data_IF_350738455743
#
_entry.id   IF_350738455743
#
_cell.length_a   1.000
_cell.length_b   1.000
_cell.length_c   1.000
_cell.angle_alpha   90.00
_cell.angle_beta   90.00
_cell.angle_gamma   90.00
#
_symmetry.space_group_name_H-M   'P 1'
#
loop_
_entity.id
_entity.type
_entity.pdbx_description
1 polymer ?
#
# COMPACT_ATOMS: atom_id res chain seq x y z
N UNK A 1 -29.43 4.71 -9.81
CA UNK A 1 -29.29 4.62 -8.42
C UNK A 1 -29.14 6.32 -7.97
N UNK A 2 -29.40 6.52 -6.90
CA UNK A 2 -29.42 8.46 -6.71
C UNK A 2 -27.98 8.25 -5.78
N UNK A 3 -27.23 9.36 -6.52
CA UNK A 3 -26.01 9.65 -5.65
C UNK A 3 -26.07 10.32 -4.23
N UNK A 4 -25.34 10.35 -3.32
CA UNK A 4 -25.46 10.84 -1.83
C UNK A 4 -25.10 12.31 -2.29
N UNK A 5 -25.22 13.18 -1.07
CA UNK A 5 -25.45 14.89 -1.17
C UNK A 5 -24.71 14.76 0.03
N UNK A 6 -23.15 14.58 -0.12
CA UNK A 6 -22.53 14.63 1.36
C UNK A 6 -20.82 14.97 1.36
N UNK A 7 -20.10 15.40 2.21
CA UNK A 7 -19.22 15.74 2.54
C UNK A 7 -17.96 14.78 0.98
N UNK A 8 -18.13 13.32 1.93
CA UNK A 8 -17.42 12.38 0.87
C UNK A 8 -17.50 12.52 -0.57
N UNK A 9 -18.70 12.39 -0.74
CA UNK A 9 -18.98 12.90 -2.27
C UNK A 9 -18.79 13.78 -3.14
N UNK A 10 -18.87 15.18 -2.42
CA UNK A 10 -18.27 16.13 -2.96
C UNK A 10 -16.64 16.47 -3.10
N UNK A 11 -16.07 15.74 -1.63
CA UNK A 11 -14.24 15.52 -2.24
C UNK A 11 -14.13 14.44 -3.16
N UNK A 12 -15.30 13.46 -3.55
CA UNK A 12 -14.73 13.19 -4.79
C UNK A 12 -14.51 13.39 -5.86
N UNK A 13 -15.79 14.43 -6.14
CA UNK A 13 -16.03 15.47 -7.47
C UNK A 13 -14.43 16.40 -7.69
N UNK A 14 -14.06 16.56 -6.43
CA UNK A 14 -12.89 17.79 -6.35
C UNK A 14 -11.96 17.09 -6.27
N UNK A 15 -11.62 15.82 -5.95
CA UNK A 15 -10.41 14.80 -6.18
C UNK A 15 -10.07 14.41 -8.04
N UNK A 16 -11.75 14.31 -8.54
CA UNK A 16 -11.69 13.61 -9.71
C UNK A 16 -11.29 14.85 -11.02
N UNK A 17 -11.53 16.14 -10.47
CA UNK A 17 -11.16 17.37 -10.77
C UNK A 17 -10.05 17.96 -11.13
N UNK A 18 -9.02 17.57 -10.00
CA UNK A 18 -7.63 17.69 -9.75
C UNK A 18 -7.62 19.09 -8.26
N UNK A 19 -8.80 19.58 -7.83
CA UNK A 19 -8.65 20.18 -6.80
C UNK A 19 -8.10 19.87 -5.60
N UNK A 20 -7.92 18.72 -5.31
CA UNK A 20 -7.44 18.40 -3.85
C UNK A 20 -5.97 17.78 -3.76
N UNK A 21 -5.45 18.58 -2.42
CA UNK A 21 -4.39 18.28 -2.44
C UNK A 21 -4.23 16.60 -2.10
N UNK A 22 -3.79 15.70 -2.62
CA UNK A 22 -3.38 13.97 -2.72
C UNK A 22 -1.75 14.02 -1.58
N UNK A 23 -1.05 14.88 -1.62
CA UNK A 23 -0.28 14.50 -0.77
C UNK A 23 0.14 15.04 0.81
N UNK A 24 -0.97 15.45 1.11
CA UNK A 24 -0.88 15.83 2.47
C UNK A 24 -2.39 15.64 3.16
N UNK A 25 -3.52 16.78 2.76
CA UNK A 25 -4.38 16.93 3.39
C UNK A 25 -5.81 15.28 2.81
N UNK A 26 -5.69 15.28 1.97
CA UNK A 26 -6.25 14.08 0.96
C UNK A 26 -5.74 13.13 0.84
N UNK A 27 -4.90 12.55 1.51
CA UNK A 27 -3.68 11.39 0.67
C UNK A 27 -4.66 9.94 0.84
N UNK A 28 -4.49 9.50 -0.36
CA UNK A 28 -5.49 8.01 -0.51
C UNK A 28 -5.30 7.59 0.25
N UNK A 29 -4.63 7.16 0.83
CA UNK A 29 -3.68 5.77 2.15
C UNK A 29 -3.64 6.68 3.92
N UNK A 30 -3.29 7.87 3.70
CA UNK A 30 -3.18 8.55 5.49
C UNK A 30 -4.23 9.27 5.98
N UNK A 31 -5.11 9.32 5.01
CA UNK A 31 -6.27 10.46 5.05
C UNK A 31 -7.19 10.11 5.83
N UNK A 32 -7.79 9.36 6.92
CA UNK A 32 -8.88 8.83 6.83
C UNK A 32 -10.15 9.61 8.04
N UNK A 33 -11.09 9.73 7.52
CA UNK A 33 -12.26 10.58 7.23
C UNK A 33 -12.92 10.15 8.54
N UNK A 34 -13.50 10.49 9.55
CA UNK A 34 -14.58 10.25 10.79
C UNK A 34 -15.54 9.78 10.39
N UNK A 35 -16.22 8.82 10.47
CA UNK A 35 -18.26 8.75 10.41
C UNK A 35 -18.51 7.75 9.26
N UNK A 36 -19.51 7.49 9.16
CA UNK A 36 -20.63 6.47 7.47
C UNK A 36 -20.88 7.66 6.77
N UNK A 37 -20.66 7.31 5.66
CA UNK A 37 -21.03 8.37 4.45
C UNK A 37 -21.39 7.80 3.38
N UNK A 38 -22.85 7.63 3.14
CA UNK A 38 -23.61 6.85 1.69
C UNK A 38 -23.05 7.59 0.65
N UNK A 39 -22.57 6.62 -0.49
CA UNK A 39 -21.76 6.77 -1.45
C UNK A 39 -23.06 6.76 -2.51
N UNK A 40 -24.35 5.88 -2.59
CA UNK A 40 -25.50 6.09 -2.97
C UNK A 40 -26.60 5.12 -2.22
N UNK A 41 -27.74 5.09 -2.55
CA UNK A 41 -28.43 4.77 -2.08
C UNK A 41 -28.36 2.93 -1.22
N UNK A 42 -28.23 2.96 -0.17
CA UNK A 42 -28.44 1.96 0.62
C UNK A 42 -26.52 1.22 0.45
N UNK A 43 -25.51 1.87 0.39
CA UNK A 43 -24.00 1.73 0.26
C UNK A 43 -23.47 2.75 1.37
N UNK A 44 -22.90 2.37 2.28
CA UNK A 44 -22.31 3.01 3.26
C UNK A 44 -20.95 3.32 2.85
N UNK A 45 -19.98 3.77 3.37
CA UNK A 45 -18.87 3.88 3.16
C UNK A 45 -18.04 4.25 4.47
N UNK A 46 -17.23 3.41 5.20
CA UNK A 46 -16.32 4.22 6.43
C UNK A 46 -14.84 4.16 5.98
N UNK A 47 -14.48 6.02 5.77
CA UNK A 47 -13.07 6.09 5.45
C UNK A 47 -12.62 5.92 6.33
N UNK A 48 -11.57 5.05 6.78
CA UNK A 48 -10.45 4.88 7.47
C UNK A 48 -9.30 5.03 7.02
N UNK A 49 -8.13 4.28 7.30
CA UNK A 49 -6.68 3.75 6.17
C UNK A 49 -7.42 3.22 5.04
N UNK A 50 -8.20 2.13 4.98
CA UNK A 50 -8.98 1.98 3.73
C UNK A 50 -10.29 1.87 4.12
N UNK A 51 -11.27 1.59 3.27
CA UNK A 51 -12.83 1.54 3.36
C UNK A 51 -13.14 0.60 3.85
N UNK A 52 -14.00 0.34 4.43
CA UNK A 52 -14.95 -0.65 4.91
C UNK A 52 -16.10 -0.32 4.05
N UNK A 53 -16.92 -1.29 3.35
CA UNK A 53 -18.23 -0.76 2.69
C UNK A 53 -19.56 -1.34 3.37
N UNK A 54 -20.07 -0.71 3.83
CA UNK A 54 -21.64 -1.69 4.32
C UNK A 54 -22.59 -1.86 3.30
N UNK A 55 -22.93 -2.55 2.72
CA UNK A 55 -24.32 -3.09 1.48
C UNK A 55 -25.66 -3.24 2.13
N UNK A 56 -26.28 -2.83 1.40
CA UNK A 56 -27.87 -3.45 2.58
C UNK A 56 -28.27 -3.69 0.91
N UNK A 57 -28.97 -4.86 1.50
CA UNK A 57 -29.72 -6.10 0.85
C UNK A 57 -31.20 -6.58 1.02
N UNK A 58 -31.67 -5.57 1.87
CA UNK A 58 -33.33 -5.87 2.33
C UNK A 58 -33.34 -7.07 2.91
N UNK A 59 -32.16 -7.70 3.51
CA UNK A 59 -32.07 -9.07 4.37
C UNK A 59 -30.70 -9.08 4.93
N UNK A 60 -30.64 -7.99 5.49
CA UNK A 60 -29.08 -7.84 6.51
C UNK A 60 -28.35 -7.07 5.72
N UNK A 61 -26.73 -7.11 5.76
CA UNK A 61 -25.84 -6.34 5.59
C UNK A 61 -24.69 -7.22 4.98
N UNK A 62 -23.91 -6.51 3.74
CA UNK A 62 -22.39 -7.60 3.20
C UNK A 62 -21.78 -6.13 3.96
N UNK A 63 -20.78 -6.52 4.42
CA UNK A 63 -19.32 -6.35 4.70
C UNK A 63 -18.27 -6.41 3.30
N UNK A 64 -17.99 -5.34 2.55
CA UNK A 64 -16.99 -5.43 1.77
C UNK A 64 -15.59 -4.60 2.53
N UNK A 65 -14.48 -5.61 2.88
CA UNK A 65 -13.35 -5.16 3.91
C UNK A 65 -13.61 -4.99 5.39
N UNK A 66 -12.92 -4.95 6.36
CA UNK A 66 -12.74 -4.81 7.78
C UNK A 66 -12.25 -3.94 8.62
N UNK A 67 -11.16 -3.22 7.31
CA UNK A 67 -10.45 -1.75 8.49
C UNK A 67 -9.26 -2.51 9.27
N UNK A 68 -8.90 -1.13 9.95
CA UNK A 68 -7.60 -1.55 10.89
C UNK A 68 -8.52 -2.35 12.06
N UNK A 69 -7.31 -2.61 12.62
CA UNK A 69 -7.59 -3.39 14.04
C UNK A 69 -8.54 -2.05 15.18
N UNK A 70 -7.12 -0.92 15.08
CA UNK A 70 -7.49 0.22 15.90
C UNK A 70 -8.58 1.41 15.55
N UNK A 71 -9.55 0.86 14.31
CA UNK A 71 -10.47 1.53 13.73
C UNK A 71 -11.98 0.64 13.75
N UNK A 72 -11.59 -0.46 14.14
CA UNK A 72 -13.17 -1.74 14.26
C UNK A 72 -14.12 -0.71 15.06
N UNK A 73 -13.67 -0.35 16.04
CA UNK A 73 -15.09 0.13 17.07
C UNK A 73 -15.65 1.48 16.31
N UNK A 74 -14.92 2.56 15.32
CA UNK A 74 -15.29 3.21 14.51
C UNK A 74 -15.95 2.91 13.58
N UNK A 75 -15.60 1.98 12.75
CA UNK A 75 -16.52 1.10 11.74
C UNK A 75 -17.48 0.54 12.47
N UNK A 76 -17.86 -0.22 13.29
CA UNK A 76 -18.66 -0.78 13.94
C UNK A 76 -20.19 0.49 14.11
N UNK A 77 -19.54 1.43 14.91
CA UNK A 77 -20.16 2.28 14.97
C UNK A 77 -21.20 3.54 13.65
N UNK A 78 -20.11 3.22 12.93
CA UNK A 78 -20.65 3.98 11.67
C UNK A 78 -22.10 3.44 10.84
N UNK A 79 -21.40 1.82 11.42
CA UNK A 79 -22.49 0.60 10.35
C UNK A 79 -23.83 0.66 11.39
N UNK A 80 -23.70 0.93 12.63
CA UNK A 80 -24.80 1.03 14.01
C UNK A 80 -25.60 2.15 13.55
N UNK A 81 -25.01 3.04 13.63
CA UNK A 81 -25.62 4.62 13.59
C UNK A 81 -26.45 4.49 11.92
N UNK A 82 -26.45 3.92 10.95
CA UNK A 82 -26.48 3.54 9.82
C UNK A 82 -27.90 2.91 9.66
N UNK A 83 -27.65 1.60 10.13
CA UNK A 83 -28.36 0.42 10.40
C UNK A 83 -28.21 -0.22 11.87
N UNK A 84 -29.37 -0.08 12.48
CA UNK A 84 -29.10 -0.14 14.08
C UNK A 84 -29.37 -1.66 13.99
N UNK A 85 -30.65 -2.35 13.60
CA UNK A 85 -31.25 -3.56 13.70
C UNK A 85 -30.64 -4.88 12.64
N UNK A 86 -30.02 -4.04 11.49
CA UNK A 86 -29.76 -4.94 10.19
C UNK A 86 -28.74 -5.75 10.60
N UNK A 87 -29.14 -7.37 10.57
CA UNK A 87 -27.53 -8.00 11.00
C UNK A 87 -26.70 -8.32 9.57
N UNK A 88 -25.08 -8.53 9.89
CA UNK A 88 -23.93 -8.40 9.01
C UNK A 88 -24.19 -9.79 8.91
N UNK A 89 -24.61 -10.37 7.17
CA UNK A 89 -24.61 -11.86 6.64
C UNK A 89 -23.42 -12.35 6.35
N UNK A 90 -22.49 -11.44 5.54
CA UNK A 90 -21.33 -11.52 4.84
C UNK A 90 -20.20 -10.72 4.83
N UNK A 91 -18.66 -11.29 5.35
CA UNK A 91 -18.28 -10.47 5.09
C UNK A 91 -17.11 -10.72 4.29
N UNK A 92 -16.69 -9.88 3.33
CA UNK A 92 -15.43 -10.33 1.67
C UNK A 92 -14.08 -9.39 1.95
N UNK A 93 -13.27 -10.19 2.70
CA UNK A 93 -11.90 -10.12 2.96
C UNK A 93 -11.47 -9.73 0.98
N UNK A 94 -10.69 -8.31 0.60
CA UNK A 94 -10.09 -8.30 -0.67
C UNK A 94 -8.96 -8.76 -0.78
N UNK A 95 -8.42 -8.63 0.69
CA UNK A 95 -7.17 -9.31 0.47
C UNK A 95 -6.79 -9.51 2.31
N UNK A 96 -5.28 -9.78 2.55
CA UNK A 96 -4.83 -10.26 3.72
C UNK A 96 -4.18 -8.79 4.35
N UNK A 97 -4.33 -8.18 3.58
CA UNK A 97 -3.40 -6.37 4.20
C UNK A 97 -4.28 -6.20 5.69
N UNK A 98 -3.49 -5.63 6.46
CA UNK A 98 -4.31 -5.06 8.33
C UNK A 98 -5.28 -4.45 7.93
N UNK A 99 -5.58 -3.64 7.30
CA UNK A 99 -6.49 -2.78 6.80
C UNK A 99 -7.81 -2.97 6.36
N UNK A 100 -8.01 -4.42 5.99
CA UNK A 100 -8.70 -4.78 4.92
C UNK A 100 -9.28 -6.10 6.09
N UNK A 101 -8.78 -6.46 7.08
CA UNK A 101 -9.45 -7.66 7.92
C UNK A 101 -9.93 -7.72 9.61
N UNK A 102 -9.85 -6.34 10.27
CA UNK A 102 -10.00 -6.61 11.51
C UNK A 102 -11.05 -6.57 11.82
N UNK A 103 -12.00 -5.90 11.87
CA UNK A 103 -13.53 -5.15 12.41
C UNK A 103 -14.40 -6.76 11.82
N UNK A 104 -13.93 -7.46 11.58
CA UNK A 104 -14.65 -9.03 11.73
C UNK A 104 -15.00 -9.34 12.67
N UNK A 105 -14.41 -9.41 13.88
CA UNK A 105 -14.45 -9.85 15.41
C UNK A 105 -15.40 -9.13 16.02
N UNK A 106 -15.61 -8.08 15.64
CA UNK A 106 -16.44 -6.92 16.41
C UNK A 106 -17.96 -7.01 15.76
N UNK A 107 -18.35 -7.80 14.71
CA UNK A 107 -19.09 -8.25 14.30
C UNK A 107 -19.84 -9.54 14.67
N UNK A 108 -18.47 -10.25 14.49
CA UNK A 108 -18.86 -11.70 14.77
C UNK A 108 -19.47 -11.48 16.38
N UNK A 109 -18.95 -10.44 17.57
CA UNK A 109 -19.35 -10.46 18.99
C UNK A 109 -21.04 -10.20 19.12
N UNK A 110 -20.72 -9.25 18.06
CA UNK A 110 -22.34 -8.27 18.32
C UNK A 110 -23.23 -9.50 17.72
N UNK A 111 -23.26 -10.06 16.82
CA UNK A 111 -23.52 -11.44 16.54
C UNK A 111 -24.14 -12.50 17.54
N UNK A 112 -23.64 -13.14 18.39
CA UNK A 112 -24.00 -13.73 19.38
C UNK A 112 -24.40 -12.67 20.51
N UNK A 113 -24.60 -11.65 20.99
CA UNK A 113 -24.76 -11.39 22.14
C UNK A 113 -26.19 -10.82 21.55
N UNK A 114 -26.24 -10.45 20.06
CA UNK A 114 -27.71 -10.25 19.64
C UNK A 114 -28.61 -11.31 19.44
N UNK A 115 -28.16 -12.70 19.72
CA UNK A 115 -28.85 -13.80 18.53
C UNK A 115 -28.93 -14.11 17.53
N UNK A 116 -28.37 -13.35 17.37
CA UNK A 116 -28.57 -13.41 15.34
C UNK A 116 -27.06 -14.66 14.53
N UNK A 117 -27.46 -15.04 13.89
CA UNK A 117 -26.49 -15.82 13.34
C UNK A 117 -25.22 -15.21 12.58
N UNK A 118 -24.42 -16.01 13.06
CA UNK A 118 -22.45 -15.33 12.93
C UNK A 118 -22.66 -14.67 11.18
N UNK A 119 -22.06 -13.65 10.94
CA UNK A 119 -21.70 -13.22 9.34
C UNK A 119 -20.57 -14.60 8.84
N UNK A 120 -21.21 -15.08 7.90
CA UNK A 120 -19.82 -15.50 7.34
C UNK A 120 -18.75 -14.82 6.21
N UNK A 121 -17.47 -15.20 6.83
CA UNK A 121 -16.41 -14.23 6.35
C UNK A 121 -15.42 -15.32 5.53
N UNK A 122 -15.33 -14.52 4.20
CA UNK A 122 -15.03 -15.02 3.08
C UNK A 122 -13.75 -14.42 2.70
N UNK A 123 -12.95 -15.26 1.98
CA UNK A 123 -12.14 -14.67 1.45
C UNK A 123 -10.82 -15.15 -0.14
N UNK A 124 -10.18 -15.27 -0.55
CA UNK A 124 -9.21 -16.47 -1.58
C UNK A 124 -8.57 -17.30 -0.62
N UNK A 125 -8.13 -18.47 -1.12
CA UNK A 125 -7.64 -19.80 -0.29
C UNK A 125 -6.74 -19.58 0.00
N UNK A 126 -5.35 -18.64 -0.05
CA UNK A 126 -4.02 -18.07 -0.07
C UNK A 126 -4.46 -17.26 1.40
N UNK A 127 -5.21 -16.29 1.59
CA UNK A 127 -5.21 -15.69 2.70
C UNK A 127 -5.04 -15.74 4.17
N UNK A 128 -5.09 -17.22 4.65
CA UNK A 128 -4.87 -18.22 5.50
C UNK A 128 -3.71 -17.79 5.72
N UNK A 129 -2.84 -18.83 4.87
CA UNK A 129 -1.41 -18.57 4.54
C UNK A 129 -0.81 -17.31 5.35
N UNK A 130 -1.43 -16.44 4.42
CA UNK A 130 -0.82 -14.93 4.48
C UNK A 130 -0.92 -14.50 5.90
N UNK A 131 -2.20 -14.80 7.14
CA UNK A 131 -2.27 -14.48 8.07
C UNK A 131 -1.24 -15.38 9.09
N UNK A 132 -1.02 -16.51 9.00
CA UNK A 132 -0.07 -17.29 9.53
C UNK A 132 1.24 -16.60 9.32
N UNK A 133 2.09 -16.44 8.15
CA UNK A 133 3.25 -16.01 7.43
C UNK A 133 3.08 -14.28 8.73
N UNK A 134 2.07 -13.64 8.49
CA UNK A 134 2.47 -12.34 8.84
C UNK A 134 2.47 -12.37 10.58
N UNK A 135 1.64 -13.82 11.58
CA UNK A 135 2.20 -13.84 12.70
C UNK A 135 3.62 -14.31 13.20
N UNK A 136 4.04 -15.22 11.81
CA UNK A 136 5.58 -15.74 11.79
C UNK A 136 6.73 -14.45 11.66
N UNK A 137 6.25 -13.39 11.21
CA UNK A 137 6.65 -12.57 10.89
C UNK A 137 6.75 -11.41 11.39
N UNK A 138 5.91 -11.36 12.93
CA UNK A 138 5.60 -9.73 13.55
C UNK A 138 6.21 -8.75 13.67
N UNK A 139 7.59 -9.48 13.98
CA UNK A 139 8.72 -8.35 14.27
C UNK A 139 8.86 -7.73 13.34
N UNK A 140 9.14 -8.74 12.11
CA UNK A 140 9.73 -7.61 10.91
C UNK A 140 8.66 -6.97 10.41
N UNK A 141 7.77 -7.05 10.55
CA UNK A 141 6.02 -6.66 9.54
C UNK A 141 5.91 -5.36 10.70
N UNK A 142 6.52 -5.00 11.80
CA UNK A 142 6.43 -3.79 13.30
C UNK A 142 7.32 -2.78 12.80
N UNK A 143 8.84 -3.82 12.13
CA UNK A 143 9.57 -2.88 11.74
C UNK A 143 9.30 -2.20 10.51
N UNK A 144 9.23 -2.80 9.31
CA UNK A 144 9.22 -2.53 8.12
C UNK A 144 7.65 -1.32 8.13
N UNK A 145 6.39 -1.28 8.73
CA UNK A 145 5.54 -0.48 9.34
C UNK A 145 5.62 0.57 9.62
N UNK A 146 6.92 0.75 10.70
CA UNK A 146 7.23 1.44 11.46
C UNK A 146 8.27 2.39 10.97
N UNK A 147 8.96 2.24 9.82
CA UNK A 147 9.57 3.08 8.88
C UNK A 147 8.71 3.15 7.67
N UNK A 148 7.86 2.57 6.77
CA UNK A 148 6.83 2.76 5.94
C UNK A 148 6.01 4.12 6.18
N UNK A 149 5.53 4.02 7.31
CA UNK A 149 4.65 4.71 7.81
C UNK A 149 4.50 5.70 8.80
N UNK A 150 6.09 6.33 8.95
CA UNK A 150 6.43 6.63 10.31
C UNK A 150 6.02 7.15 11.19
N UNK A 151 5.56 5.94 11.68
CA UNK A 151 5.18 5.28 13.28
C UNK A 151 6.25 5.73 13.87
N UNK A 152 6.04 6.41 15.40
CA UNK A 152 7.04 7.05 16.22
C UNK A 152 6.21 6.43 17.62
N UNK A 153 5.29 5.61 17.17
CA UNK A 153 4.88 5.01 18.66
C UNK A 153 5.39 3.46 19.39
N UNK A 154 6.61 3.59 20.16
CA UNK A 154 7.37 2.48 20.49
C UNK A 154 6.64 1.07 21.05
N UNK A 155 5.18 1.54 21.43
CA UNK A 155 4.17 0.76 21.59
C UNK A 155 3.41 0.04 20.72
N UNK A 156 3.89 0.43 19.59
CA UNK A 156 3.02 -0.19 18.16
C UNK A 156 3.68 -1.52 18.18
N UNK A 157 2.90 -2.48 18.02
CA UNK A 157 3.27 -3.64 17.42
C UNK A 157 2.20 -4.01 16.30
N UNK A 158 2.99 -5.07 15.45
CA UNK A 158 2.37 -5.90 13.96
C UNK A 158 0.99 -6.84 14.87
N UNK A 159 -0.57 -6.76 14.42
CA UNK A 159 -1.38 -7.60 14.89
C UNK A 159 -1.47 -8.60 14.67
N UNK A 160 -1.53 -9.66 15.53
CA UNK A 160 -1.62 -10.99 15.34
C UNK A 160 -2.46 -12.29 15.48
N UNK A 161 -3.73 -11.10 16.15
CA UNK A 161 -5.45 -11.84 16.53
C UNK A 161 -6.16 -11.71 15.21
N UNK A 162 -6.02 -12.35 14.32
CA UNK A 162 -6.53 -12.48 13.28
C UNK A 162 -7.94 -13.34 13.21
N UNK A 163 -9.00 -12.82 12.34
CA UNK A 163 -10.35 -13.89 12.19
C UNK A 163 -9.87 -14.35 10.93
N UNK A 164 -9.94 -15.65 10.88
CA UNK A 164 -9.80 -16.11 9.96
C UNK A 164 -11.18 -16.34 9.25
N UNK A 165 -11.30 -16.55 7.59
CA UNK A 165 -12.44 -17.01 6.94
C UNK A 165 -12.79 -18.46 7.59
N UNK A 166 -14.71 -18.23 7.21
CA UNK A 166 -15.35 -19.46 7.13
C UNK A 166 -14.83 -20.24 6.12
N UNK A 167 -15.28 -19.34 4.98
CA UNK A 167 -14.86 -19.92 3.70
C UNK A 167 -14.19 -19.29 2.78
N UNK A 168 -13.24 -20.31 2.10
CA UNK A 168 -12.00 -20.20 1.42
C UNK A 168 -12.87 -20.39 -0.26
N UNK A 169 -12.25 -19.14 -0.85
CA UNK A 169 -12.36 -19.75 -2.60
C UNK A 169 -10.91 -19.55 -3.76
N UNK A 170 -10.93 -20.11 -4.69
CA UNK A 170 -9.71 -20.16 -5.59
C UNK A 170 -10.20 -19.25 -6.59
N UNK A 171 -10.55 -19.57 -8.02
CA UNK A 171 -11.01 -18.31 -8.78
C UNK A 171 -11.96 -17.66 -8.70
N UNK A 172 -13.54 -18.08 -8.31
CA UNK A 172 -14.72 -17.37 -8.78
C UNK A 172 -15.26 -17.78 -7.62
N UNK A 173 -16.29 -17.01 -6.73
CA UNK A 173 -17.46 -17.66 -5.76
C UNK A 173 -18.12 -16.26 -5.80
N UNK A 174 -19.71 -17.06 -5.61
CA UNK A 174 -20.84 -16.08 -5.54
C UNK A 174 -21.75 -16.42 -4.52
N UNK A 175 -21.65 -15.49 -4.12
CA UNK A 175 -23.31 -15.33 -2.97
C UNK A 175 -24.30 -14.20 -2.90
N UNK A 176 -25.37 -14.73 -2.58
CA UNK A 176 -26.57 -14.43 -2.83
C UNK A 176 -26.55 -13.87 -1.27
N UNK A 177 -27.12 -12.59 -1.09
CA UNK A 177 -27.57 -11.99 0.26
C UNK A 177 -29.29 -11.05 -0.10
N UNK A 178 -30.23 -11.69 0.58
CA UNK A 178 -31.06 -10.63 0.40
C UNK A 178 -31.74 -10.46 -1.59
N UNK A 179 -31.31 -9.41 -1.63
CA UNK A 179 -31.79 -9.25 -3.27
C UNK A 179 -30.55 -9.42 -4.17
N UNK A 180 -29.93 -9.07 -3.90
CA UNK A 180 -28.51 -8.95 -4.04
C UNK A 180 -27.21 -9.95 -4.36
N UNK A 181 -26.74 -9.97 -5.89
CA UNK A 181 -25.60 -11.55 -5.69
C UNK A 181 -24.01 -10.85 -5.46
N UNK A 182 -23.18 -11.38 -5.33
CA UNK A 182 -21.81 -10.57 -4.83
C UNK A 182 -20.86 -11.70 -5.56
N UNK A 183 -20.36 -11.61 -6.26
CA UNK A 183 -19.42 -11.94 -7.64
C UNK A 183 -18.07 -11.73 -7.38
N UNK A 184 -17.37 -12.50 -6.60
CA UNK A 184 -16.22 -12.64 -5.97
C UNK A 184 -15.14 -12.97 -6.85
N UNK A 185 -14.06 -12.23 -7.27
CA UNK A 185 -13.69 -13.00 -8.62
C UNK A 185 -12.13 -12.44 -8.04
N UNK A 186 -11.22 -13.66 -7.86
CA UNK A 186 -9.89 -13.81 -7.86
C UNK A 186 -9.28 -12.80 -8.56
N UNK A 187 -8.15 -11.92 -8.38
CA UNK A 187 -7.02 -11.51 -9.71
C UNK A 187 -5.70 -11.20 -8.20
N UNK A 188 -4.34 -11.61 -9.06
CA UNK A 188 -2.79 -11.20 -8.43
C UNK A 188 -3.07 -9.49 -9.03
N UNK A 189 -2.09 -8.89 -8.04
CA UNK A 189 -2.06 -7.69 -8.41
C UNK A 189 -0.98 -6.38 -7.25
N UNK A 190 -1.54 -6.37 -6.43
CA UNK A 190 -1.02 -5.64 -4.91
C UNK A 190 -0.52 -6.75 -4.37
N UNK A 191 -1.34 -7.95 -4.02
CA UNK A 191 -1.25 -9.32 -3.55
C UNK A 191 -1.48 -10.25 -4.90
N UNK A 192 -1.06 -11.61 -3.95
CA UNK A 192 -1.77 -12.98 -4.86
C UNK A 192 -2.57 -13.49 -4.38
N UNK A 193 -3.56 -13.26 -3.13
CA UNK A 193 -4.77 -13.40 -2.58
C UNK A 193 -6.02 -12.21 -3.25
N UNK A 194 -5.72 -11.67 -3.75
CA UNK A 194 -6.58 -10.51 -4.07
C UNK A 194 -8.11 -11.31 -4.47
N UNK A 195 -8.98 -10.33 -4.36
CA UNK A 195 -10.66 -10.26 -4.65
C UNK A 195 -10.68 -8.89 -5.06
N UNK A 196 -11.25 -9.39 -6.48
CA UNK A 196 -12.68 -7.70 -6.36
C UNK A 196 -13.97 -8.37 -6.46
N UNK A 197 -15.00 -7.50 -6.69
CA UNK A 197 -16.16 -7.96 -6.01
C UNK A 197 -16.89 -7.25 -7.09
N UNK A 198 -18.01 -7.60 -7.44
CA UNK A 198 -19.31 -7.18 -8.39
C UNK A 198 -20.40 -7.52 -8.26
N UNK A 199 -21.31 -6.35 -8.27
CA UNK A 199 -22.58 -6.67 -7.85
C UNK A 199 -23.36 -6.12 -8.96
N UNK A 200 -24.01 -7.28 -9.75
CA UNK A 200 -24.83 -7.08 -11.00
C UNK A 200 -25.80 -6.11 -10.96
N UNK A 201 -26.70 -6.64 -10.07
CA UNK A 201 -27.67 -6.09 -9.74
C UNK A 201 -28.28 -4.13 -9.68
N UNK A 202 -26.88 -4.01 -9.38
CA UNK A 202 -26.29 -2.43 -8.85
C UNK A 202 -25.76 -1.94 -9.52
N UNK A 203 -24.48 -2.64 -10.74
CA UNK A 203 -23.40 -2.07 -11.29
C UNK A 203 -22.72 -1.14 -10.51
N UNK A 204 -22.17 -2.06 -9.41
CA UNK A 204 -21.20 -1.63 -8.47
C UNK A 204 -19.94 -2.70 -8.66
N UNK A 205 -18.82 -1.68 -8.90
CA UNK A 205 -17.69 -2.45 -8.59
C UNK A 205 -16.62 -2.41 -6.95
N UNK A 206 -16.32 -3.00 -6.74
CA UNK A 206 -14.92 -3.27 -5.71
C UNK A 206 -14.09 -3.58 -5.90
N UNK A 207 -13.33 -3.15 -6.48
CA UNK A 207 -11.69 -3.44 -6.85
C UNK A 207 -10.85 -3.86 -5.72
N UNK A 208 -11.21 -3.14 -4.41
CA UNK A 208 -10.23 -3.34 -3.47
C UNK A 208 -9.03 -2.09 -4.03
N UNK A 209 -7.89 -3.21 -3.39
CA UNK A 209 -6.68 -2.10 -3.41
C UNK A 209 -5.74 -2.25 -5.16
N UNK A 210 -6.46 -3.10 -6.27
CA UNK A 210 -6.48 -2.86 -7.68
C UNK A 210 -7.02 -1.78 -7.84
N UNK A 211 -7.20 -0.43 -7.04
CA UNK A 211 -7.76 1.08 -7.92
C UNK A 211 -7.29 1.46 -6.24
N UNK A 212 -6.27 2.46 -5.63
CA UNK A 212 -6.50 3.70 -5.15
C UNK A 212 -6.05 4.90 -4.97
N UNK A 213 -6.46 5.62 -5.95
CA UNK A 213 -6.21 7.06 -6.04
C UNK A 213 -5.03 7.11 -6.13
N UNK A 214 -3.95 6.54 -6.68
CA UNK A 214 -2.58 7.00 -7.24
C UNK A 214 -1.95 6.35 -7.42
N UNK A 215 -0.58 6.41 -8.68
CA UNK A 215 0.16 5.15 -9.30
C UNK A 215 -0.31 3.56 -8.28
N UNK A 216 -0.45 2.89 -8.66
CA UNK A 216 -0.68 1.41 -8.07
C UNK A 216 0.50 1.05 -7.29
N UNK A 217 0.17 0.43 -6.24
CA UNK A 217 1.51 -0.17 -5.17
C UNK A 217 1.81 -1.17 -5.78
N UNK A 218 2.18 -1.24 -6.21
CA UNK A 218 2.85 -2.54 -7.09
C UNK A 218 4.48 -2.62 -7.04
N UNK A 219 5.02 -1.96 -6.55
CA UNK A 219 6.71 -1.69 -6.45
C UNK A 219 7.32 -1.79 -5.05
N UNK A 220 6.46 -1.49 -4.17
CA UNK A 220 7.03 -1.40 -2.47
C UNK A 220 8.23 -2.25 -1.98
N UNK A 221 9.26 -1.50 -1.92
CA UNK A 221 10.66 -2.46 -1.21
C UNK A 221 10.65 -3.25 -0.19
N UNK A 222 9.45 -2.62 0.66
CA UNK A 222 9.75 -3.45 1.91
C UNK A 222 9.01 -4.47 2.10
N UNK A 223 8.21 -4.99 0.58
CA UNK A 223 6.95 -6.20 0.58
C UNK A 223 7.44 -7.55 -0.11
N UNK A 224 6.48 -8.45 -0.12
CA UNK A 224 6.76 -9.56 -1.30
C UNK A 224 6.33 -9.16 -2.24
N UNK A 225 6.70 -9.89 -3.41
CA UNK A 225 6.46 -9.94 -5.10
C UNK A 225 4.60 -9.38 -5.05
N UNK A 226 4.72 -8.16 -5.96
CA UNK A 226 4.03 -7.66 -6.45
C UNK A 226 3.47 -8.31 -8.71
N UNK A 227 2.72 -7.80 -8.86
CA UNK A 227 2.13 -8.76 -10.21
C UNK A 227 1.45 -7.81 -10.97
N UNK A 228 2.40 -6.62 -11.48
CA UNK A 228 2.07 -5.62 -12.66
C UNK A 228 1.20 -6.24 -13.25
N UNK A 229 1.38 -6.98 -14.41
CA UNK A 229 0.65 -7.37 -15.65
C UNK A 229 -0.63 -8.20 -14.79
N UNK A 230 -0.80 -9.08 -13.76
CA UNK A 230 -1.83 -9.48 -13.29
C UNK A 230 -2.78 -8.40 -12.95
N UNK A 231 -2.14 -7.49 -12.32
CA UNK A 231 -3.15 -6.22 -12.08
C UNK A 231 -3.40 -5.40 -13.69
N UNK A 232 -2.69 -5.26 -14.22
CA UNK A 232 -3.16 -4.85 -15.67
C UNK A 232 -4.83 -5.45 -15.83
N UNK A 233 -4.36 -7.07 -16.14
CA UNK A 233 -5.06 -7.66 -16.58
C UNK A 233 -6.58 -7.36 -15.99
N UNK A 234 -6.55 -7.74 -14.91
CA UNK A 234 -7.80 -7.43 -13.79
C UNK A 234 -8.46 -5.94 -13.95
N UNK A 235 -7.43 -5.32 -14.51
CA UNK A 235 -7.94 -3.66 -14.65
C UNK A 235 -8.74 -3.86 -15.75
N UNK A 236 -8.62 -4.04 -16.52
CA UNK A 236 -9.05 -4.59 -18.26
C UNK A 236 -10.35 -5.49 -18.09
N UNK A 237 -10.20 -6.59 -17.05
CA UNK A 237 -11.72 -7.40 -16.76
C UNK A 237 -12.49 -6.82 -16.04
N UNK A 238 -12.46 -6.21 -15.09
CA UNK A 238 -13.07 -5.14 -14.60
C UNK A 238 -13.55 -3.90 -15.30
N UNK A 239 -13.20 -3.72 -16.31
CA UNK A 239 -13.38 -3.10 -17.40
C UNK A 239 -15.10 -3.34 -18.22
N UNK A 240 -15.06 -4.67 -18.24
CA UNK A 240 -15.60 -5.31 -19.04
C UNK A 240 -17.29 -5.24 -18.44
N UNK A 241 -17.13 -4.46 -17.36
CA UNK A 241 -18.33 -5.15 -16.47
C UNK A 241 -19.25 -3.81 -16.64
N UNK A 242 -19.03 -2.81 -16.83
CA UNK A 242 -19.27 -1.92 -17.59
C UNK A 242 -19.92 -1.13 -15.80
N UNK A 243 -19.35 -0.96 -15.13
CA UNK A 243 -20.10 -0.11 -13.58
C UNK A 243 -20.37 1.05 -13.75
N UNK A 244 -21.38 1.39 -12.86
CA UNK A 244 -21.50 2.68 -12.59
C UNK A 244 -21.47 3.20 -11.29
N UNK A 245 -20.66 2.13 -10.43
CA UNK A 245 -20.53 3.22 -9.35
C UNK A 245 -18.96 2.01 -9.30
N UNK A 246 -17.91 2.60 -8.77
CA UNK A 246 -17.22 2.08 -8.24
C UNK A 246 -16.29 2.64 -6.97
N UNK A 247 -16.41 1.46 -6.13
CA UNK A 247 -15.58 1.77 -4.34
C UNK A 247 -14.76 1.23 -4.34
N UNK A 248 -13.77 1.77 -4.39
CA UNK A 248 -11.94 1.55 -4.56
C UNK A 248 -11.71 1.46 -2.61
N UNK A 249 -10.62 0.51 -2.70
CA UNK A 249 -9.96 -0.08 -1.38
C UNK A 249 -9.48 1.60 -0.86
N UNK A 250 -8.87 2.22 -0.99
CA UNK A 250 -8.51 3.85 -0.68
C UNK A 250 -8.76 5.01 -1.97
N UNK A 251 -8.86 5.82 -1.43
CA UNK A 251 -9.09 7.32 -2.14
C UNK A 251 -10.41 7.49 -2.09
N UNK A 252 -11.75 7.44 -2.95
CA UNK A 252 -12.57 8.26 -3.29
C UNK A 252 -13.33 7.43 -4.77
N UNK A 253 -14.27 7.32 -3.82
CA UNK A 253 -15.75 6.45 -5.16
C UNK A 253 -15.62 7.64 -6.24
N UNK A 254 -16.15 6.75 -7.29
CA UNK A 254 -16.02 6.99 -8.51
C UNK A 254 -17.39 6.95 -9.03
N UNK A 255 -18.25 7.92 -9.53
CA UNK A 255 -19.41 7.84 -10.09
C UNK A 255 -19.44 8.14 -11.69
N UNK A 256 -20.31 6.85 -12.26
CA UNK A 256 -20.36 7.52 -13.90
C UNK A 256 -19.46 6.18 -14.35
N UNK A 257 -20.05 5.58 -15.56
CA UNK A 257 -19.59 4.46 -16.05
C UNK A 257 -18.57 4.96 -17.31
N UNK A 258 -18.18 6.30 -17.74
CA UNK A 258 -16.97 6.78 -19.05
C UNK A 258 -16.25 7.16 -17.86
N UNK A 259 -16.27 7.63 -16.18
CA UNK A 259 -15.23 8.20 -15.58
C UNK A 259 -14.29 6.32 -15.22
N UNK A 260 -15.49 5.58 -14.42
CA UNK A 260 -14.57 4.34 -14.30
C UNK A 260 -13.90 3.63 -15.22
N UNK A 261 -14.59 3.42 -16.57
CA UNK A 261 -13.66 3.22 -17.68
C UNK A 261 -12.64 3.55 -18.04
N UNK A 262 -12.67 5.23 -17.88
CA UNK A 262 -11.30 5.92 -17.85
C UNK A 262 -10.30 5.29 -16.86
N UNK A 263 -10.93 5.80 -15.28
CA UNK A 263 -9.42 5.09 -14.41
C UNK A 263 -9.45 4.02 -14.80
N UNK A 264 -9.92 2.94 -15.41
CA UNK A 264 -9.60 1.82 -14.83
C UNK A 264 -8.63 1.05 -16.43
N UNK A 265 -8.62 1.91 -17.62
CA UNK A 265 -8.25 1.82 -18.49
C UNK A 265 -6.70 2.39 -18.44
N UNK A 266 -6.89 3.62 -17.92
CA UNK A 266 -5.18 4.51 -17.93
C UNK A 266 -4.58 3.76 -16.69
N UNK A 267 -5.55 3.29 -15.87
CA UNK A 267 -4.33 2.62 -14.68
C UNK A 267 -3.88 1.36 -15.38
N UNK A 268 -4.50 0.56 -16.23
CA UNK A 268 -3.73 -0.61 -16.87
C UNK A 268 -2.89 -0.15 -18.07
N UNK A 269 -3.58 0.84 -18.92
CA UNK A 269 -2.37 1.15 -19.82
C UNK A 269 -0.91 1.58 -19.62
N UNK A 270 -0.98 2.21 -17.86
CA UNK A 270 0.26 2.81 -17.54
C UNK A 270 0.91 1.77 -16.87
N UNK A 271 0.70 0.37 -16.40
CA UNK A 271 1.53 -0.49 -15.90
C UNK A 271 1.72 -1.21 -16.85
N UNK A 272 1.53 -1.74 -18.07
CA UNK A 272 1.35 -2.37 -18.85
C UNK A 272 2.45 -1.03 -19.70
N UNK A 273 2.77 0.02 -19.95
CA UNK A 273 3.48 0.39 -20.41
C UNK A 273 5.30 0.37 -19.88
N UNK A 274 4.76 0.73 -18.32
CA UNK A 274 6.62 -0.05 -17.56
C UNK A 274 6.69 -1.06 -17.77
N UNK A 275 6.00 -1.89 -17.98
CA UNK A 275 6.28 -3.85 -18.15
C UNK A 275 7.07 -3.57 -19.11
N UNK A 276 6.17 -3.65 -20.41
CA UNK A 276 7.03 -3.77 -21.83
C UNK A 276 8.24 -3.00 -21.62
N UNK A 277 8.32 -1.57 -21.65
CA UNK A 277 9.63 -0.82 -21.33
C UNK A 277 11.36 -1.48 -20.60
N UNK A 278 10.51 -2.29 -19.15
CA UNK A 278 11.33 -3.17 -18.06
C UNK A 278 11.55 -4.21 -19.16
N UNK A 279 10.38 -4.84 -19.95
CA UNK A 279 11.08 -6.16 -20.06
C UNK A 279 11.80 -6.26 -21.52
N UNK A 280 11.64 -5.33 -22.32
CA UNK A 280 12.29 -5.26 -23.49
C UNK A 280 13.37 -4.74 -23.32
N UNK A 281 14.37 -3.71 -22.33
CA UNK A 281 15.76 -3.78 -21.97
C UNK A 281 15.99 -5.13 -20.84
N UNK A 282 15.30 -5.75 -20.53
CA UNK A 282 15.62 -6.92 -19.94
C UNK A 282 16.10 -8.28 -21.01
N UNK A 283 15.44 -7.90 -22.07
CA UNK A 283 15.01 -9.11 -23.60
C UNK A 283 16.82 -8.49 -24.23
N UNK A 284 17.04 -7.18 -24.16
CA UNK A 284 18.25 -7.01 -24.74
C UNK A 284 19.92 -7.38 -23.79
N UNK A 285 19.40 -8.28 -22.52
CA UNK A 285 20.29 -8.30 -21.89
C UNK A 285 21.37 -7.32 -20.93
N UNK A 286 20.15 -5.80 -20.87
CA UNK A 286 21.14 -5.35 -19.76
C UNK A 286 20.94 -5.37 -18.57
N UNK A 287 21.70 -5.03 -17.51
CA UNK A 287 21.61 -5.00 -16.00
C UNK A 287 20.59 -4.54 -15.11
N UNK A 288 20.27 -4.44 -14.39
CA UNK A 288 19.41 -4.01 -13.46
C UNK A 288 19.18 -2.47 -13.30
N UNK A 289 20.64 -1.76 -13.15
CA UNK A 289 20.97 -0.51 -13.28
C UNK A 289 20.64 0.42 -14.74
N UNK A 290 21.07 -0.50 -15.11
CA UNK A 290 21.25 0.42 -17.33
C UNK A 290 19.32 0.42 -17.33
N UNK A 291 18.56 -0.75 -16.81
CA UNK A 291 17.07 -0.71 -16.74
C UNK A 291 16.24 0.93 -16.04
N UNK A 292 16.83 1.16 -14.88
CA UNK A 292 16.60 1.99 -14.17
C UNK A 292 16.70 3.39 -14.73
N UNK A 293 17.91 3.16 -15.27
CA UNK A 293 18.41 4.52 -16.17
C UNK A 293 17.73 4.63 -17.28
N UNK A 294 17.16 3.97 -17.99
CA UNK A 294 16.30 4.19 -18.97
C UNK A 294 14.83 4.11 -19.65
N UNK A 295 14.67 3.38 -18.42
CA UNK A 295 13.07 3.38 -18.19
C UNK A 295 12.76 4.61 -18.17
N UNK A 296 11.76 5.49 -18.87
CA UNK A 296 11.03 6.58 -18.93
C UNK A 296 9.68 6.61 -18.49
N UNK A 297 9.65 7.39 -17.14
CA UNK A 297 8.42 7.58 -16.50
C UNK A 297 7.92 9.14 -16.77
N UNK A 298 6.89 9.61 -17.40
CA UNK A 298 6.02 10.54 -17.36
C UNK A 298 5.03 10.25 -16.50
N UNK A 299 4.83 11.54 -15.72
CA UNK A 299 3.83 11.79 -14.25
C UNK A 299 2.46 12.25 -15.41
N UNK A 300 1.28 10.91 -14.88
CA UNK A 300 0.11 11.32 -15.85
C UNK A 300 -0.47 12.26 -14.82
N UNK A 301 -1.44 13.33 -15.80
CA UNK A 301 -2.03 14.31 -15.74
C UNK A 301 -3.41 14.35 -15.07
N UNK A 302 -3.70 13.02 -14.80
CA UNK A 302 -4.52 12.22 -13.82
C UNK A 302 -4.55 12.17 -12.78
N UNK A 303 -5.26 13.18 -11.75
CA UNK A 303 -5.17 12.95 -10.19
C UNK A 303 -5.02 11.25 -9.44
N UNK A 304 -5.81 10.76 -10.03
CA UNK A 304 -5.69 9.00 -9.88
C UNK A 304 -4.47 8.22 -10.13
N UNK A 305 -3.91 8.49 -10.84
CA UNK A 305 -2.34 7.90 -11.09
C UNK A 305 -1.12 8.51 -10.81
N UNK A 306 -1.53 9.98 -10.12
CA UNK A 306 -0.47 10.73 -9.18
C UNK A 306 0.53 9.41 -8.13
N UNK A 307 2.34 9.85 -8.45
CA UNK A 307 3.09 9.01 -7.70
C UNK A 307 3.03 10.30 -6.10
N UNK A 308 2.35 9.75 -5.69
CA UNK A 308 1.97 10.03 -3.95
C UNK A 308 2.10 8.91 -3.08
N UNK A 309 2.17 7.76 -3.67
CA UNK A 309 2.30 7.23 -2.74
C UNK A 309 3.57 5.95 -2.93
N UNK A 310 3.40 5.50 -3.93
CA UNK A 310 4.99 4.04 -4.60
C UNK A 310 5.70 5.67 -5.46
N UNK A 311 6.63 5.42 -5.85
CA UNK A 311 7.41 5.37 -6.56
C UNK A 311 7.04 4.92 -7.75
N UNK A 312 7.57 4.88 -9.23
CA UNK A 312 7.99 4.11 -10.66
C UNK A 312 8.87 3.14 -10.52
N UNK A 313 10.33 3.83 -10.18
CA UNK A 313 11.45 3.22 -9.90
C UNK A 313 11.08 1.85 -9.05
N UNK A 314 9.97 1.68 -8.03
CA UNK A 314 9.98 0.43 -7.18
C UNK A 314 8.87 -0.66 -8.40
N UNK A 315 7.97 -0.02 -9.06
CA UNK A 315 8.13 -1.04 -10.25
C UNK A 315 8.71 -1.55 -10.70
N UNK A 316 10.21 -1.18 -11.50
CA UNK A 316 11.02 -1.58 -12.36
C UNK A 316 11.40 -2.74 -11.62
N UNK A 317 11.81 -2.80 -10.39
CA UNK A 317 12.80 -4.17 -9.40
C UNK A 317 12.02 -4.56 -8.99
N UNK A 318 10.49 -4.55 -8.96
CA UNK A 318 9.54 -5.41 -9.00
C UNK A 318 9.22 -5.98 -10.09
N UNK A 319 9.18 -5.67 -11.00
CA UNK A 319 8.71 -6.67 -12.50
C UNK A 319 10.40 -6.84 -12.71
N UNK A 320 11.38 -6.66 -12.77
CA UNK A 320 12.96 -7.53 -12.98
C UNK A 320 13.06 -8.43 -12.12
N UNK A 321 12.46 -8.47 -10.82
CA UNK A 321 12.61 -9.91 -9.82
C UNK A 321 11.47 -10.46 -10.15
N UNK A 322 10.36 -10.67 -10.57
CA UNK A 322 9.24 -11.39 -10.91
C UNK A 322 9.61 -11.99 -12.75
N UNK A 323 10.80 -11.95 -13.24
CA UNK A 323 10.90 -12.27 -14.65
C UNK A 323 12.58 -12.61 -14.33
N UNK A 324 13.09 -11.92 -13.70
CA UNK A 324 14.73 -12.18 -13.55
C UNK A 324 15.27 -12.75 -12.32
N UNK A 325 14.67 -12.88 -11.33
CA UNK A 325 14.93 -13.37 -10.41
C UNK A 325 15.24 -11.83 -9.44
N UNK A 326 16.22 -12.39 -8.01
CA UNK A 326 16.60 -10.99 -7.08
C UNK A 326 17.73 -10.08 -7.60
N UNK A 327 18.49 -11.43 -8.18
CA UNK A 327 20.02 -10.57 -8.95
C UNK A 327 19.75 -9.44 -9.53
N UNK A 328 20.36 -8.59 -9.77
CA UNK A 328 20.70 -7.38 -10.33
C UNK A 328 21.56 -7.21 -11.62
N UNK A 329 22.45 -8.18 -12.03
CA UNK A 329 23.25 -8.48 -13.39
C UNK A 329 24.57 -8.06 -12.63
N UNK A 330 25.35 -7.47 -11.65
CA UNK A 330 26.41 -7.22 -11.25
C UNK A 330 26.96 -8.04 -10.95
N UNK A 331 28.36 -8.39 -11.24
CA UNK A 331 28.92 -9.85 -10.65
C UNK A 331 29.57 -9.67 -9.14
N UNK A 332 29.47 -8.32 -8.62
CA UNK A 332 30.12 -8.10 -6.91
C UNK A 332 28.96 -7.78 -6.06
N UNK A 333 27.56 -8.16 -6.70
CA UNK A 333 26.75 -8.23 -5.73
C UNK A 333 25.80 -9.56 -5.71
N UNK A 334 26.98 -10.48 -6.21
CA UNK A 334 26.23 -11.69 -6.05
C UNK A 334 26.90 -12.31 -5.02
N UNK A 335 27.76 -12.34 -4.35
CA UNK A 335 28.41 -12.69 -3.26
C UNK A 335 29.40 -11.42 -2.61
N UNK A 336 28.07 -10.49 -1.83
CA UNK A 336 29.07 -9.18 -1.80
C UNK A 336 29.79 -9.32 -0.27
N UNK A 337 30.85 -8.62 -1.04
CA UNK A 337 31.58 -8.29 0.62
C UNK A 337 30.74 -7.74 1.98
N UNK A 338 30.99 -7.66 2.94
CA UNK A 338 30.12 -7.20 4.11
C UNK A 338 30.54 -5.48 3.70
N UNK A 339 29.59 -5.11 4.41
CA UNK A 339 29.35 -3.38 4.16
C UNK A 339 30.25 -2.58 4.78
N UNK A 340 30.58 -3.14 5.96
CA UNK A 340 31.64 -2.46 7.12
C UNK A 340 32.94 -2.27 6.29
N UNK A 341 33.23 -3.86 5.89
CA UNK A 341 34.46 -4.20 4.78
C UNK A 341 34.61 -3.04 4.37
N UNK A 342 33.78 -3.22 2.96
CA UNK A 342 33.96 -2.81 1.83
C UNK A 342 34.14 -0.57 1.86
N UNK A 343 33.28 -0.58 2.96
CA UNK A 343 33.26 0.96 3.50
C UNK A 343 34.52 1.56 4.18
N UNK A 344 35.16 0.12 5.21
CA UNK A 344 36.41 0.80 5.48
C UNK A 344 37.47 0.62 4.47
N UNK A 345 37.55 0.17 3.36
CA UNK A 345 38.19 0.28 2.51
C UNK A 345 38.30 1.20 1.51
N UNK A 346 37.45 1.64 1.06
CA UNK A 346 36.79 2.94 0.51
C UNK A 346 37.22 4.20 1.44
N UNK A 347 37.03 4.43 2.79
CA UNK A 347 36.97 5.72 3.74
C UNK A 347 38.75 5.78 3.56
N UNK A 348 39.61 4.23 3.54
CA UNK A 348 41.17 4.49 3.46
C UNK A 348 41.79 5.01 2.71
N UNK A 349 40.92 4.61 1.25
CA UNK A 349 41.62 4.70 -0.16
C UNK A 349 41.72 6.12 -0.21
N UNK A 350 40.27 6.84 0.43
CA UNK A 350 40.40 8.39 0.20
C UNK A 350 40.57 8.74 1.26
N UNK A 351 41.89 8.44 1.92
CA UNK A 351 42.93 9.35 2.86
C UNK A 351 42.27 9.18 4.64
N UNK A 352 40.83 8.81 5.13
CA UNK A 352 40.20 8.61 5.85
C UNK A 352 38.97 9.25 6.03
N UNK A 353 38.43 9.14 7.19
CA UNK A 353 36.84 9.45 7.46
C UNK A 353 36.72 11.22 6.72
N UNK A 354 37.77 12.15 7.45
CA UNK A 354 37.12 13.15 7.41
C UNK A 354 37.14 14.41 5.61
N UNK A 355 38.12 13.26 4.76
CA UNK A 355 37.51 13.34 3.46
C UNK A 355 36.05 13.37 2.68
N UNK A 356 35.67 11.84 3.18
CA UNK A 356 34.50 11.62 2.60
C UNK A 356 33.00 12.70 3.14
N UNK A 357 33.31 12.66 4.55
CA UNK A 357 32.31 13.58 5.11
C UNK A 357 32.58 15.37 4.46
N UNK A 358 34.00 15.69 4.11
CA UNK A 358 33.51 16.66 3.05
C UNK A 358 33.20 16.79 2.01
N UNK A 359 33.79 15.50 1.17
CA UNK A 359 33.14 15.07 -0.40
C UNK A 359 31.37 14.84 -0.22
N UNK A 360 30.80 14.38 1.04
CA UNK A 360 29.07 14.58 1.27
C UNK A 360 28.56 15.31 1.31
N UNK A 361 29.57 16.51 2.20
CA UNK A 361 29.07 17.72 2.51
C UNK A 361 28.76 18.46 0.96
N UNK A 362 29.64 18.57 0.17
CA UNK A 362 29.91 19.27 -1.14
C UNK A 362 28.54 18.54 -1.80
N UNK A 363 28.80 17.53 -2.15
CA UNK A 363 27.65 17.01 -2.58
C UNK A 363 26.15 17.22 -2.45
N UNK A 364 25.84 17.17 -1.27
CA UNK A 364 24.85 17.47 -0.16
C UNK A 364 24.25 19.43 -0.96
N UNK A 365 25.53 19.81 -1.18
CA UNK A 365 25.43 21.46 -1.04
C UNK A 365 24.72 21.60 -2.53
N UNK A 366 25.45 20.81 -3.49
CA UNK A 366 25.41 20.58 -4.92
C UNK A 366 24.05 19.53 -5.54
N UNK A 367 22.89 19.97 -4.40
CA UNK A 367 21.85 18.79 -4.38
C UNK A 367 22.37 17.58 -5.63
N UNK A 368 23.18 16.83 -5.56
CA UNK A 368 23.65 15.37 -5.54
C UNK A 368 23.74 14.44 -4.75
N UNK A 369 21.91 14.32 -4.16
CA UNK A 369 21.45 13.77 -3.02
C UNK A 369 21.71 12.52 -2.84
N UNK A 370 22.18 11.73 -3.90
CA UNK A 370 21.83 10.22 -4.27
C UNK A 370 23.74 9.81 -3.76
N UNK A 371 24.24 10.90 -4.46
CA UNK A 371 25.72 10.54 -4.46
C UNK A 371 26.17 10.43 -2.92
N UNK A 372 25.55 11.92 -2.45
CA UNK A 372 25.91 12.47 -0.76
C UNK A 372 25.30 11.15 0.36
N UNK A 373 23.88 10.29 -0.51
CA UNK A 373 23.41 8.99 0.64
C UNK A 373 24.82 8.00 0.38
N UNK A 374 25.38 7.82 -0.67
CA UNK A 374 26.52 6.56 -0.86
C UNK A 374 27.81 7.33 0.07
N UNK A 375 27.85 8.22 -0.21
CA UNK A 375 29.14 8.99 0.38
C UNK A 375 29.41 8.62 2.14
N UNK A 376 28.14 9.35 2.49
CA UNK A 376 27.75 9.11 4.17
C UNK A 376 27.16 7.76 4.43
N UNK A 377 26.64 6.71 3.65
CA UNK A 377 26.97 5.41 4.18
C UNK A 377 27.75 4.68 4.32
N UNK A 378 28.92 4.78 3.69
CA UNK A 378 29.98 4.73 3.58
C UNK A 378 30.72 5.28 5.26
N UNK A 379 30.92 6.56 5.11
CA UNK A 379 31.01 6.84 6.23
C UNK A 379 30.31 6.57 7.56
N UNK A 380 29.29 6.16 7.78
CA UNK A 380 28.14 5.60 8.78
C UNK A 380 28.74 3.81 9.15
N UNK A 381 29.21 3.23 8.31
CA UNK A 381 29.20 1.78 8.15
C UNK A 381 30.85 1.14 8.89
N UNK A 382 31.72 2.69 8.54
CA UNK A 382 32.81 2.92 9.09
C UNK A 382 32.80 3.26 10.71
N UNK A 383 32.06 4.21 10.87
CA UNK A 383 31.90 5.10 11.70
C UNK A 383 30.55 5.15 12.81
N UNK A 384 30.06 4.10 12.76
CA UNK A 384 28.57 4.00 13.47
C UNK A 384 27.84 4.69 14.59
N UNK A 385 29.40 5.48 15.57
CA UNK A 385 28.93 5.88 16.98
C UNK A 385 29.41 7.11 16.63
N UNK A 386 29.56 7.94 15.31
CA UNK A 386 29.95 9.26 15.39
C UNK A 386 29.50 10.57 15.32
N UNK A 387 29.63 11.15 16.11
CA UNK A 387 28.28 12.23 15.90
C UNK A 387 28.19 13.04 14.86
N UNK A 388 29.61 13.19 13.98
CA UNK A 388 29.76 13.65 12.99
C UNK A 388 28.98 13.64 11.70
N UNK A 389 29.23 11.92 11.76
CA UNK A 389 28.29 11.28 11.06
C UNK A 389 27.13 11.41 10.70
N UNK A 390 26.68 11.64 12.24
CA UNK A 390 25.10 10.93 12.43
C UNK A 390 24.92 12.27 12.12
N UNK A 391 25.20 13.35 12.36
CA UNK A 391 24.27 14.79 12.27
C UNK A 391 24.79 14.90 10.18
N UNK A 392 25.58 14.72 9.79
CA UNK A 392 25.41 14.22 8.25
C UNK A 392 24.43 13.63 7.53
N UNK A 393 24.46 12.86 8.23
CA UNK A 393 23.54 11.24 7.38
C UNK A 393 22.57 12.19 7.72
N UNK A 394 21.84 12.55 9.02
CA UNK A 394 20.28 13.11 9.20
C UNK A 394 19.82 14.40 8.68
N UNK A 395 21.17 14.91 7.86
CA UNK A 395 20.47 16.57 7.07
C UNK A 395 20.23 15.94 5.06
N UNK A 396 21.50 14.99 4.98
CA UNK A 396 21.39 14.43 3.88
C UNK A 396 20.16 13.76 3.60
N UNK A 397 19.60 12.54 4.23
CA UNK A 397 18.29 12.25 4.13
C UNK A 397 17.15 12.78 4.44
N UNK A 398 17.43 13.89 5.04
CA UNK A 398 15.99 14.72 5.48
C UNK A 398 16.24 15.47 4.04
N UNK A 399 17.37 15.86 3.21
CA UNK A 399 16.89 16.64 1.90
C UNK A 399 16.39 15.89 0.80
N UNK A 400 16.81 14.39 1.03
CA UNK A 400 16.23 13.13 0.15
C UNK A 400 14.75 12.84 0.47
N UNK A 401 14.17 12.94 1.39
CA UNK A 401 12.89 13.25 1.90
C UNK A 401 12.33 14.07 1.39
N UNK A 402 12.11 15.58 1.66
CA UNK A 402 11.92 16.57 0.93
C UNK A 402 12.25 16.75 -0.28
N UNK A 403 12.35 16.17 -1.08
CA UNK A 403 12.73 15.97 -2.59
C UNK A 403 11.76 14.75 -3.18
N UNK A 404 11.26 14.00 -2.55
CA UNK A 404 10.42 12.88 -2.83
C UNK A 404 8.72 13.74 -2.73
N UNK A 405 7.75 12.81 -3.94
CA UNK A 405 6.16 13.59 -4.07
C UNK A 405 6.20 12.33 -3.40
N UNK A 406 6.20 11.10 -3.45
CA UNK A 406 5.91 9.79 -2.87
C UNK A 406 6.17 9.80 -1.88
N UNK A 407 5.17 9.55 -0.48
CA UNK A 407 4.95 8.98 0.64
C UNK A 407 5.73 8.29 1.15
N UNK A 408 5.66 6.85 0.32
CA UNK A 408 6.59 5.88 1.10
C UNK A 408 8.37 6.00 0.92
N UNK A 409 8.69 6.60 0.38
CA UNK A 409 10.36 6.68 0.09
C UNK A 409 10.26 8.39 0.88
N UNK A 410 9.90 8.95 1.09
CA UNK A 410 9.69 10.30 1.82
C UNK A 410 9.91 10.02 3.21
N UNK A 411 8.79 8.69 3.70
CA UNK A 411 8.75 8.08 5.51
C UNK A 411 10.18 7.32 4.95
N UNK A 412 10.11 6.39 4.66
CA UNK A 412 12.01 6.39 4.78
C UNK A 412 12.91 6.86 5.07
N UNK A 413 13.52 7.95 4.30
CA UNK A 413 14.19 8.49 3.98
C UNK A 413 14.57 9.21 5.57
N UNK A 414 12.91 10.26 5.69
CA UNK A 414 12.78 10.71 6.85
C UNK A 414 12.87 9.85 8.31
N UNK A 415 12.65 8.61 8.24
CA UNK A 415 13.32 7.19 9.16
C UNK A 415 14.40 7.14 9.47
N UNK A 416 15.19 7.36 8.33
CA UNK A 416 16.50 7.26 8.31
C UNK A 416 17.47 8.39 9.23
N UNK A 417 16.83 9.87 8.66
CA UNK A 417 17.41 10.83 9.05
C UNK A 417 16.56 10.73 10.85
N UNK A 418 15.78 10.58 11.39
CA UNK A 418 15.39 10.71 12.98
C UNK A 418 16.17 9.23 13.81
N UNK A 419 16.70 8.56 12.99
CA UNK A 419 17.42 7.09 13.77
C UNK A 419 18.82 7.81 13.70
N UNK A 420 19.41 8.87 12.61
CA UNK A 420 20.52 9.57 13.07
C UNK A 420 20.46 10.50 14.44
N UNK A 421 19.47 11.47 14.07
CA UNK A 421 19.51 12.22 15.05
C UNK A 421 19.40 11.68 16.62
N UNK A 422 18.59 10.65 16.20
CA UNK A 422 18.92 9.77 17.95
C UNK A 422 19.86 9.05 18.27
N UNK A 423 21.57 8.81 17.51
CA UNK A 423 22.88 8.21 17.11
C UNK A 423 22.44 6.64 17.16
N UNK A 424 20.95 6.62 16.44
CA UNK A 424 21.06 4.66 16.46
C UNK A 424 21.06 4.56 14.96
N UNK A 425 21.05 3.36 14.63
CA UNK A 425 21.03 2.52 13.14
C UNK A 425 19.81 3.00 12.72
N UNK A 426 19.06 2.51 13.37
CA UNK A 426 17.70 2.25 12.90
C UNK A 426 16.70 2.14 14.03
N UNK A 427 16.04 3.22 14.14
CA UNK A 427 14.92 3.08 15.32
C UNK A 427 13.69 2.13 15.17
N UNK A 428 13.78 1.51 13.78
CA UNK A 428 12.49 0.17 13.59
C UNK A 428 12.67 -0.88 14.67
N UNK A 429 13.68 -0.88 14.96
CA UNK A 429 13.83 -2.26 16.03
C UNK A 429 13.85 -2.05 17.16
N UNK A 430 13.56 -1.19 17.34
CA UNK A 430 13.71 -0.57 18.78
C UNK A 430 12.69 -1.68 19.36
N UNK A 431 12.88 -2.15 20.85
CA UNK A 431 11.78 -2.92 21.83
C UNK A 431 11.34 -4.30 21.32
N UNK A 432 12.36 -4.89 19.78
CA UNK A 432 12.18 -5.80 18.98
C UNK A 432 12.70 -7.07 19.74
N UNK A 433 14.07 -6.74 20.19
CA UNK A 433 15.22 -7.53 21.08
C UNK A 433 14.75 -7.93 21.95
N UNK A 434 14.87 -9.06 23.00
CA UNK A 434 14.63 -9.91 24.35
C UNK A 434 15.48 -8.88 24.91
N UNK A 435 16.48 -8.00 24.64
CA UNK A 435 17.53 -7.31 25.87
C UNK A 435 17.03 -6.32 26.11
N UNK A 436 16.53 -5.67 25.37
CA UNK A 436 16.07 -4.20 25.68
C UNK A 436 15.05 -4.01 26.19
#
# INVERSE_FOLDING_TARGET
MRVADNRLMTLAEQAWQGHLDLTFDHHPVNSPMPGGFEVVEGVLAHKGVAYVYAIDTGDGLVLLDAGLKIEANHIFRAVREWRTDSPVRLIVFSHHHVDHVFAASVFTEEARDRGWPAPEVVSHRDTPAHFDRYIKTAGWNTAINRRQFAINAPNYFWPTDYRYPDKVFDQQLVRRVGSLTFELNHARGETDDHTWTWIPERKILMPGDLFIWALPNAGNPQKVQRYVSDWASALREMDTRGAHVMIPGHGFPIVGAERIHQALTETAALLEDIEAQVLSLMNQGQSLDEVYQAVEFSQPPQPYLSSVYDDPRFLIRMIWRQYGGWWDGEYDTLLPASKTELAQTWVRLSGGLDPVLAQAAIELSADRLDIAAHLIEAAFHTAPTDPQVHALRARIYRARANAQSASMPRNLFNHAARSSDAGKRDLASAGLNSDD
#
